data_IF_135472620726
#
_entry.id   IF_135472620726
#
_cell.length_a   1.000
_cell.length_b   1.000
_cell.length_c   1.000
_cell.angle_alpha   90.00
_cell.angle_beta   90.00
_cell.angle_gamma   90.00
#
_symmetry.space_group_name_H-M   'P 1'
#
loop_
_entity.id
_entity.type
_entity.pdbx_description
1 polymer ?
#
# COMPACT_ATOMS: atom_id res chain seq x y z
N UNK A 1 -23.71 -35.60 57.54
CA UNK A 1 -25.55 -35.73 57.78
C UNK A 1 -25.98 -35.28 56.54
N UNK A 2 -26.32 -36.20 55.87
CA UNK A 2 -27.50 -37.34 55.25
C UNK A 2 -28.66 -36.80 54.94
N UNK A 3 -29.12 -37.25 53.87
CA UNK A 3 -30.78 -38.22 53.44
C UNK A 3 -31.50 -36.93 52.62
N UNK A 4 -32.04 -37.41 51.52
CA UNK A 4 -32.79 -38.59 51.19
C UNK A 4 -33.39 -38.18 50.05
N UNK A 5 -33.22 -39.00 48.88
CA UNK A 5 -33.86 -39.28 47.67
C UNK A 5 -35.38 -39.67 47.91
N UNK A 6 -36.08 -38.77 47.20
CA UNK A 6 -37.74 -39.66 47.32
C UNK A 6 -38.20 -39.66 45.19
N UNK A 7 -37.97 -40.74 45.06
CA UNK A 7 -38.39 -41.51 43.24
C UNK A 7 -40.17 -41.24 43.77
N UNK A 8 -40.45 -40.80 42.32
CA UNK A 8 -42.46 -40.70 42.36
C UNK A 8 -41.89 -40.89 40.44
N UNK A 9 -42.74 -42.65 40.32
CA UNK A 9 -43.19 -43.36 39.55
C UNK A 9 -44.18 -42.79 38.69
N UNK A 10 -44.39 -42.89 37.53
CA UNK A 10 -45.44 -42.53 36.66
C UNK A 10 -46.60 -42.91 36.49
N UNK A 11 -47.79 -42.29 36.23
CA UNK A 11 -49.19 -42.98 36.30
C UNK A 11 -49.44 -43.36 35.02
N UNK A 12 -50.31 -44.86 34.71
CA UNK A 12 -50.45 -45.01 33.49
C UNK A 12 -52.02 -44.55 33.50
N UNK A 13 -51.94 -43.90 31.74
CA UNK A 13 -53.33 -43.69 31.29
C UNK A 13 -53.84 -44.77 30.45
N UNK A 14 -54.55 -45.66 30.71
CA UNK A 14 -54.70 -46.89 29.49
C UNK A 14 -56.42 -46.12 29.03
N UNK A 15 -55.75 -45.87 27.53
CA UNK A 15 -57.03 -45.68 26.47
C UNK A 15 -57.53 -46.26 25.05
N UNK A 16 -58.99 -47.32 25.74
CA UNK A 16 -59.55 -48.35 25.50
C UNK A 16 -59.74 -47.89 23.34
N UNK A 17 -59.42 -49.40 22.92
CA UNK A 17 -59.69 -49.65 21.46
C UNK A 17 -61.07 -49.68 20.99
N UNK A 18 -61.36 -48.54 20.54
CA UNK A 18 -62.55 -48.63 19.46
C UNK A 18 -62.25 -49.53 18.05
N UNK A 19 -62.71 -50.67 18.12
CA UNK A 19 -62.88 -51.59 16.45
C UNK A 19 -63.81 -50.85 15.98
N UNK A 20 -63.96 -50.35 15.18
CA UNK A 20 -64.87 -49.52 13.84
C UNK A 20 -64.50 -49.06 12.85
N UNK A 21 -64.08 -49.43 12.02
CA UNK A 21 -63.98 -49.08 10.32
C UNK A 21 -62.93 -49.62 9.54
N UNK A 22 -63.78 -50.41 9.22
CA UNK A 22 -63.44 -51.19 8.15
C UNK A 22 -64.48 -50.98 6.67
N UNK A 23 -64.21 -50.13 6.46
CA UNK A 23 -65.35 -49.77 5.39
C UNK A 23 -64.92 -48.25 4.07
N UNK A 24 -63.86 -48.33 4.50
CA UNK A 24 -63.72 -46.76 3.79
C UNK A 24 -62.05 -46.39 2.71
N UNK A 25 -61.76 -47.51 2.94
CA UNK A 25 -60.34 -47.75 2.43
C UNK A 25 -60.66 -48.39 0.95
N UNK A 26 -61.36 -47.56 -0.22
CA UNK A 26 -61.51 -47.90 -1.32
C UNK A 26 -61.76 -46.97 -2.67
N UNK A 27 -62.36 -45.57 -2.20
CA UNK A 27 -62.52 -44.44 -2.89
C UNK A 27 -62.01 -43.20 -2.82
N UNK A 28 -60.56 -43.53 -2.29
CA UNK A 28 -59.93 -42.71 -1.60
C UNK A 28 -58.23 -42.32 -2.79
N UNK A 29 -58.45 -43.65 -3.68
CA UNK A 29 -57.15 -43.77 -4.11
C UNK A 29 -57.11 -43.50 -5.81
N UNK A 30 -58.41 -42.67 -6.27
CA UNK A 30 -58.25 -42.37 -7.14
C UNK A 30 -58.13 -40.64 -8.02
N UNK A 31 -58.28 -39.75 -6.88
CA UNK A 31 -57.58 -38.67 -6.92
C UNK A 31 -56.82 -37.77 -6.57
N UNK A 32 -55.33 -38.57 -6.29
CA UNK A 32 -54.51 -38.00 -5.74
C UNK A 32 -53.48 -37.70 -6.94
N UNK A 33 -53.42 -38.11 -8.67
CA UNK A 33 -52.55 -38.27 -9.90
C UNK A 33 -52.18 -37.18 -10.57
N UNK A 34 -52.52 -35.99 -10.20
CA UNK A 34 -52.54 -34.55 -10.63
C UNK A 34 -51.92 -33.42 -9.64
N UNK A 35 -51.13 -33.87 -9.64
CA UNK A 35 -50.28 -32.51 -8.91
C UNK A 35 -48.95 -32.99 -8.65
N UNK A 36 -48.10 -33.85 -9.71
CA UNK A 36 -46.45 -33.58 -9.71
C UNK A 36 -46.69 -32.85 -10.85
N UNK A 37 -46.38 -31.61 -11.21
CA UNK A 37 -45.68 -30.74 -11.74
C UNK A 37 -44.27 -30.78 -10.85
N UNK A 38 -43.58 -31.25 -11.68
CA UNK A 38 -41.93 -30.86 -11.06
C UNK A 38 -41.94 -29.13 -11.01
N UNK A 39 -42.28 -28.90 -9.78
CA UNK A 39 -41.69 -27.05 -9.56
C UNK A 39 -40.39 -26.92 -9.86
N UNK A 40 -40.24 -26.83 -10.83
CA UNK A 40 -38.43 -26.55 -11.17
C UNK A 40 -38.17 -25.08 -9.85
N UNK A 41 -38.30 -25.38 -8.78
CA UNK A 41 -37.45 -24.96 -7.44
C UNK A 41 -35.99 -23.58 -8.44
N UNK A 42 -36.77 -23.20 -8.94
CA UNK A 42 -35.36 -22.17 -9.29
C UNK A 42 -34.36 -22.22 -7.99
N UNK A 43 -33.83 -22.84 -7.46
CA UNK A 43 -32.56 -22.29 -6.73
C UNK A 43 -32.21 -21.38 -7.14
N UNK A 44 -32.54 -20.24 -6.67
CA UNK A 44 -31.61 -18.76 -6.30
C UNK A 44 -30.58 -19.57 -5.32
N UNK A 45 -29.54 -19.89 -6.03
CA UNK A 45 -28.09 -19.76 -5.43
C UNK A 45 -28.50 -18.17 -4.44
N UNK A 46 -28.58 -18.27 -3.59
CA UNK A 46 -28.49 -17.32 -3.03
C UNK A 46 -26.92 -17.57 -2.62
N UNK A 47 -26.11 -16.85 -3.22
CA UNK A 47 -25.03 -16.66 -2.73
C UNK A 47 -24.55 -16.32 -0.87
N UNK A 48 -25.04 -17.44 -0.60
CA UNK A 48 -24.14 -16.98 0.96
C UNK A 48 -22.57 -16.40 1.20
N UNK A 49 -22.89 -15.00 1.15
CA UNK A 49 -21.64 -14.13 1.83
C UNK A 49 -21.35 -12.75 0.37
N UNK A 50 -22.15 -12.73 -0.11
CA UNK A 50 -22.35 -11.10 -0.85
C UNK A 50 -22.55 -10.56 0.32
N UNK A 51 -20.84 -10.24 1.66
CA UNK A 51 -21.51 -8.98 1.74
C UNK A 51 -21.54 -7.32 1.10
N UNK A 52 -22.83 -6.85 1.19
CA UNK A 52 -23.38 -5.78 1.20
C UNK A 52 -21.51 -4.54 0.78
N UNK A 53 -21.42 -4.23 -0.08
CA UNK A 53 -19.87 -3.64 -0.32
C UNK A 53 -20.37 -2.13 0.17
N UNK A 54 -20.08 -0.83 0.94
CA UNK A 54 -20.53 0.37 1.54
C UNK A 54 -19.41 0.90 0.44
N UNK A 55 -19.00 0.81 -0.44
CA UNK A 55 -18.54 1.50 -1.40
C UNK A 55 -19.22 2.71 -2.03
N UNK A 56 -18.89 4.15 -1.75
CA UNK A 56 -19.71 5.16 -2.57
C UNK A 56 -19.63 4.83 -3.91
N UNK A 57 -20.15 4.08 -4.96
CA UNK A 57 -20.49 4.43 -6.71
C UNK A 57 -19.94 5.31 -7.15
N UNK A 58 -20.40 7.05 -6.86
CA UNK A 58 -20.34 7.98 -7.63
C UNK A 58 -19.07 9.20 -7.02
N UNK A 59 -18.86 8.47 -5.43
CA UNK A 59 -17.68 9.46 -5.35
C UNK A 59 -16.12 8.71 -4.94
N UNK A 60 -15.10 8.63 -5.65
CA UNK A 60 -14.20 8.03 -4.71
C UNK A 60 -13.54 8.73 -3.25
N UNK A 61 -14.12 7.87 -2.24
CA UNK A 61 -13.73 8.35 -0.51
C UNK A 61 -12.79 7.76 -0.33
N UNK A 62 -11.73 9.10 -0.15
CA UNK A 62 -10.48 8.26 0.66
C UNK A 62 -10.17 8.72 1.72
N UNK A 63 -8.92 8.16 1.93
CA UNK A 63 -8.79 7.96 3.83
C UNK A 63 -6.89 8.79 3.51
N UNK A 64 -6.70 9.79 4.27
CA UNK A 64 -5.32 10.74 4.05
C UNK A 64 -5.13 11.15 5.20
N UNK A 65 -3.90 11.50 5.28
CA UNK A 65 -3.34 12.22 6.61
C UNK A 65 -3.13 13.76 6.08
N UNK A 66 -3.67 14.69 6.73
CA UNK A 66 -3.67 15.93 7.26
C UNK A 66 -2.53 16.84 6.66
N UNK A 67 -1.35 16.31 6.68
CA UNK A 67 0.02 16.86 6.55
C UNK A 67 1.14 15.88 6.53
N UNK A 68 1.35 14.87 5.53
CA UNK A 68 2.17 14.18 5.39
C UNK A 68 2.96 14.10 4.36
N UNK A 69 3.50 15.02 3.50
CA UNK A 69 4.07 15.04 2.71
C UNK A 69 5.07 14.05 1.83
N UNK A 70 5.33 13.33 1.22
CA UNK A 70 4.63 13.79 -0.32
C UNK A 70 3.56 13.09 -1.00
N UNK A 71 2.95 12.18 0.42
CA UNK A 71 1.31 11.75 0.09
C UNK A 71 0.28 12.28 0.18
N UNK A 72 -0.27 13.38 1.07
CA UNK A 72 -1.21 14.08 1.21
C UNK A 72 -0.92 15.17 2.20
N UNK A 73 -2.01 16.00 1.99
CA UNK A 73 -2.59 16.98 2.66
C UNK A 73 -3.84 18.19 2.32
N UNK A 74 -3.87 18.61 3.86
CA UNK A 74 -5.50 19.17 3.78
C UNK A 74 -5.47 20.71 3.00
N UNK A 75 -4.45 20.87 1.92
CA UNK A 75 -4.35 22.16 0.64
C UNK A 75 -4.87 20.99 -0.60
N UNK A 76 -4.52 20.11 -0.43
CA UNK A 76 -5.24 18.59 -1.94
C UNK A 76 -3.80 18.90 -2.19
N UNK A 77 -2.68 18.73 -1.63
CA UNK A 77 -1.48 18.71 -2.70
C UNK A 77 -0.82 17.50 -2.25
N UNK A 78 0.04 16.50 -2.95
CA UNK A 78 0.55 15.36 -2.62
C UNK A 78 0.33 14.31 -3.30
N UNK A 79 1.02 13.54 -3.85
CA UNK A 79 1.02 12.31 -4.78
C UNK A 79 -0.30 11.07 -5.03
N UNK A 80 -0.99 10.97 -3.44
CA UNK A 80 -1.82 10.28 -3.67
C UNK A 80 -3.12 11.01 -3.69
N UNK A 81 -3.12 12.00 -3.56
CA UNK A 81 -4.16 12.71 -3.94
C UNK A 81 -4.90 13.04 -5.87
N UNK A 82 -3.01 13.33 -6.15
CA UNK A 82 -3.44 13.46 -7.65
C UNK A 82 -3.83 12.24 -8.36
N UNK A 83 -3.01 10.65 -8.03
CA UNK A 83 -3.17 9.11 -7.90
C UNK A 83 -5.09 8.99 -7.74
N UNK A 84 -5.67 9.72 -6.97
CA UNK A 84 -6.98 9.42 -6.61
C UNK A 84 -7.77 10.12 -7.59
N UNK A 85 -7.13 11.22 -7.67
CA UNK A 85 -8.36 12.30 -8.96
C UNK A 85 -7.56 11.65 -10.56
N UNK A 86 -6.97 10.96 -10.31
CA UNK A 86 -6.73 10.30 -11.62
C UNK A 86 -7.82 9.03 -11.43
N UNK A 87 -7.33 7.96 -10.62
CA UNK A 87 -8.64 6.80 -10.38
C UNK A 87 -9.85 7.00 -10.53
N UNK A 88 -10.31 8.54 -9.43
CA UNK A 88 -11.63 8.75 -9.89
C UNK A 88 -11.72 9.34 -11.44
N UNK A 89 -10.87 9.86 -12.33
CA UNK A 89 -11.87 10.23 -13.12
C UNK A 89 -11.38 8.55 -14.13
N UNK A 90 -10.64 7.85 -14.39
CA UNK A 90 -11.16 6.47 -14.99
C UNK A 90 -11.54 5.28 -14.69
N UNK A 91 -12.08 5.62 -13.47
CA UNK A 91 -13.62 4.64 -12.65
C UNK A 91 -14.46 5.77 -13.45
N UNK A 92 -15.13 6.76 -14.11
CA UNK A 92 -15.76 7.84 -13.82
C UNK A 92 -16.63 8.30 -13.02
N UNK A 93 -16.21 8.36 -11.85
CA UNK A 93 -16.57 8.72 -10.38
C UNK A 93 -16.57 10.59 -10.42
N UNK A 94 -17.69 11.06 -9.87
CA UNK A 94 -18.49 12.46 -9.82
C UNK A 94 -16.96 13.08 -9.20
N UNK A 95 -16.66 12.61 -8.57
CA UNK A 95 -15.77 13.87 -7.04
C UNK A 95 -14.66 12.81 -6.40
N UNK A 96 -14.03 13.32 -6.11
CA UNK A 96 -12.98 12.89 -4.61
C UNK A 96 -12.93 13.69 -3.87
N UNK A 97 -13.36 12.84 -2.22
CA UNK A 97 -13.17 13.14 -1.37
C UNK A 97 -12.14 12.71 0.01
N UNK A 98 -12.09 13.78 0.92
CA UNK A 98 -11.18 13.02 1.72
C UNK A 98 -11.62 13.23 3.25
N UNK A 99 -11.04 12.03 4.11
CA UNK A 99 -11.12 11.67 5.46
C UNK A 99 -9.76 12.19 5.71
N UNK A 100 -9.82 12.61 6.92
CA UNK A 100 -8.36 13.13 6.68
C UNK A 100 -8.13 12.60 8.48
N UNK A 101 -7.10 12.03 8.76
CA UNK A 101 -6.79 11.53 10.55
C UNK A 101 -5.45 11.43 10.36
N UNK A 102 -4.28 11.69 11.44
CA UNK A 102 -2.62 11.67 11.25
C UNK A 102 -2.34 9.78 11.40
N UNK A 103 -1.91 9.81 9.65
CA UNK A 103 -1.24 8.31 9.62
C UNK A 103 -0.22 7.84 10.95
N UNK A 104 -0.83 7.65 12.34
CA UNK A 104 -0.31 6.99 13.22
C UNK A 104 -1.40 5.78 14.08
N UNK A 105 -1.07 5.62 14.87
CA UNK A 105 -1.71 4.71 15.51
C UNK A 105 -3.09 4.31 15.67
N UNK A 106 -3.67 3.65 14.86
CA UNK A 106 -5.42 3.56 14.88
C UNK A 106 -6.13 4.48 13.41
N UNK A 107 -5.20 4.56 12.43
CA UNK A 107 -5.68 5.27 11.08
C UNK A 107 -6.54 4.54 10.86
N UNK A 108 -6.57 3.22 10.50
CA UNK A 108 -7.57 2.36 9.62
C UNK A 108 -8.55 2.15 10.14
N UNK A 109 -8.73 1.93 11.79
CA UNK A 109 -10.02 1.78 12.78
C UNK A 109 -10.50 2.94 12.64
N UNK A 110 -9.97 4.01 12.55
CA UNK A 110 -10.76 5.82 12.42
C UNK A 110 -11.29 6.27 11.52
N UNK A 111 -10.69 5.05 9.92
CA UNK A 111 -11.06 6.29 9.05
C UNK A 111 -11.73 4.62 7.97
N UNK A 112 -11.16 3.82 7.95
CA UNK A 112 -11.65 3.08 6.71
C UNK A 112 -12.83 1.77 7.49
N UNK A 113 -12.13 1.81 8.52
CA UNK A 113 -12.68 0.42 9.46
C UNK A 113 -13.98 1.37 10.00
N UNK A 114 -14.39 2.90 9.81
CA UNK A 114 -15.39 3.36 10.53
C UNK A 114 -16.39 3.88 9.34
N UNK A 115 -16.56 3.40 8.01
CA UNK A 115 -16.59 3.56 7.03
C UNK A 115 -16.90 5.47 6.66
N UNK A 116 -15.39 5.82 6.84
CA UNK A 116 -15.51 7.44 6.62
C UNK A 116 -14.81 7.48 4.78
N UNK A 117 -14.07 6.59 4.47
CA UNK A 117 -13.59 6.30 3.41
C UNK A 117 -13.36 4.93 2.45
N UNK A 118 -13.26 4.46 1.73
CA UNK A 118 -13.34 3.38 0.53
C UNK A 118 -11.89 2.62 0.46
N UNK A 119 -10.60 3.86 0.35
CA UNK A 119 -9.56 3.32 0.17
C UNK A 119 -8.56 4.42 0.97
N UNK A 120 -7.63 3.49 1.32
CA UNK A 120 -6.65 3.75 1.48
C UNK A 120 -5.20 3.71 1.00
N UNK A 121 -4.36 4.81 0.52
CA UNK A 121 -3.49 4.69 -0.43
C UNK A 121 -1.57 4.75 -0.43
N UNK A 122 -0.88 3.75 -0.29
CA UNK A 122 0.45 3.99 -0.07
C UNK A 122 0.57 3.04 1.58
N UNK A 123 -0.28 1.80 1.15
CA UNK A 123 -0.04 0.50 2.27
C UNK A 123 0.57 -0.37 1.90
N UNK A 124 1.22 -0.59 2.85
CA UNK A 124 2.41 -1.74 2.54
C UNK A 124 1.47 -3.14 2.38
N UNK A 125 2.18 -3.89 1.44
CA UNK A 125 1.90 -5.11 1.29
C UNK A 125 1.94 -6.55 2.63
N UNK A 126 0.58 -6.93 2.90
CA UNK A 126 0.89 -7.92 3.89
C UNK A 126 0.44 -7.50 5.13
N UNK A 127 -0.19 -6.42 5.11
CA UNK A 127 -0.41 -6.13 6.74
C UNK A 127 -1.90 -6.40 6.81
N UNK A 128 -2.90 -6.93 8.04
CA UNK A 128 -3.46 -7.80 7.74
C UNK A 128 -4.94 -6.93 8.27
N UNK A 129 -4.71 -6.03 8.72
CA UNK A 129 -5.80 -4.87 8.84
C UNK A 129 -6.51 -4.42 7.71
N UNK A 130 -6.35 -4.58 6.63
CA UNK A 130 -7.13 -4.18 5.24
C UNK A 130 -6.30 -5.28 4.41
N UNK A 131 -7.34 -5.36 3.41
CA UNK A 131 -7.17 -6.01 2.02
C UNK A 131 -6.33 -5.33 0.94
N UNK A 132 -5.22 -5.75 0.78
CA UNK A 132 -4.41 -5.08 -0.24
C UNK A 132 -4.67 -5.79 -1.43
N UNK A 133 -4.46 -4.59 -2.42
CA UNK A 133 -4.43 -4.35 -4.00
C UNK A 133 -3.53 -5.00 -4.42
N UNK A 134 -3.01 -5.21 -5.97
CA UNK A 134 -2.10 -5.45 -6.32
C UNK A 134 -1.20 -4.39 -5.85
N UNK A 135 -0.08 -4.33 -5.69
CA UNK A 135 1.14 -3.04 -5.96
C UNK A 135 0.73 -2.66 -7.05
N UNK A 136 0.69 -1.24 -6.85
CA UNK A 136 1.03 -0.07 -7.79
C UNK A 136 2.68 1.04 -7.87
N UNK A 137 3.53 0.20 -7.08
CA UNK A 137 4.83 1.26 -6.77
C UNK A 137 5.62 0.06 -5.71
N UNK A 138 6.93 0.39 -6.19
CA UNK A 138 7.72 -0.13 -5.49
C UNK A 138 8.73 1.07 -4.78
N UNK A 139 9.41 0.95 -3.32
CA UNK A 139 10.15 1.76 -3.28
C UNK A 139 11.03 1.08 -2.16
N UNK A 140 12.40 1.54 -1.72
CA UNK A 140 12.76 1.73 -0.69
C UNK A 140 13.39 2.61 0.35
N UNK A 141 14.13 2.26 1.36
CA UNK A 141 14.36 2.95 2.10
C UNK A 141 15.68 3.86 1.54
N UNK A 142 15.79 4.71 1.71
CA UNK A 142 17.01 5.75 0.96
C UNK A 142 18.37 6.09 1.68
N UNK A 143 19.19 6.24 1.23
CA UNK A 143 20.56 7.02 2.08
C UNK A 143 20.09 8.67 1.40
N UNK A 144 20.41 9.40 1.92
CA UNK A 144 20.78 11.13 1.74
C UNK A 144 21.68 11.57 2.17
N UNK A 145 22.58 12.19 1.25
CA UNK A 145 23.37 13.15 1.78
C UNK A 145 24.08 13.79 0.60
N UNK A 146 24.82 15.34 0.76
CA UNK A 146 24.80 16.77 -0.01
C UNK A 146 25.49 15.56 -1.10
N UNK A 147 25.63 16.03 -2.50
CA UNK A 147 26.59 15.79 -3.31
C UNK A 147 27.74 16.31 -3.59
N UNK A 148 29.02 15.60 -3.96
CA UNK A 148 30.15 16.29 -4.03
C UNK A 148 31.39 16.58 -2.98
N UNK A 149 30.56 15.86 -1.75
CA UNK A 149 31.56 15.87 -1.09
C UNK A 149 31.74 14.13 -0.37
N UNK A 150 32.47 13.74 0.47
CA UNK A 150 33.30 12.69 1.49
C UNK A 150 32.11 11.68 1.20
N UNK A 151 30.86 11.62 1.59
CA UNK A 151 30.07 10.73 0.77
C UNK A 151 29.94 10.19 -0.49
N UNK A 152 30.11 10.98 -1.52
CA UNK A 152 29.60 10.16 -2.87
C UNK A 152 30.44 8.82 -3.36
N UNK A 153 29.14 8.11 -3.66
CA UNK A 153 29.61 6.75 -4.12
C UNK A 153 29.38 5.97 -3.14
N UNK A 154 28.63 6.29 -2.25
CA UNK A 154 28.01 5.76 -0.98
C UNK A 154 26.66 4.72 -0.90
N UNK A 155 26.91 3.52 -1.32
CA UNK A 155 25.25 3.24 -1.26
C UNK A 155 24.88 1.74 -0.17
N UNK A 156 25.73 1.75 0.57
CA UNK A 156 25.15 0.53 1.93
C UNK A 156 25.79 1.50 3.24
N UNK A 157 25.06 1.11 4.38
CA UNK A 157 24.95 1.29 5.68
C UNK A 157 26.21 1.01 6.44
N UNK A 158 27.15 0.08 6.05
CA UNK A 158 27.98 -0.78 6.29
C UNK A 158 29.42 0.33 5.63
N UNK A 159 29.29 1.06 4.68
CA UNK A 159 29.99 1.80 3.79
C UNK A 159 31.12 2.69 5.64
N UNK A 160 32.47 2.23 4.75
CA UNK A 160 33.56 3.31 6.33
C UNK A 160 33.44 4.59 6.01
N UNK A 161 32.76 5.00 5.05
CA UNK A 161 32.81 6.47 4.91
C UNK A 161 31.64 7.07 6.10
N UNK A 162 31.17 6.72 6.42
CA UNK A 162 29.47 6.75 7.25
C UNK A 162 30.22 6.36 8.89
N UNK A 163 31.58 5.96 8.76
CA UNK A 163 31.58 5.86 10.61
C UNK A 163 32.22 6.98 10.83
N UNK A 164 31.44 7.49 12.01
CA UNK A 164 31.84 8.44 13.11
C UNK A 164 30.75 9.97 12.46
N UNK A 165 29.91 9.61 11.48
CA UNK A 165 29.60 10.74 10.75
C UNK A 165 28.06 10.85 11.50
N UNK A 166 27.01 11.79 11.83
CA UNK A 166 26.39 12.04 12.30
C UNK A 166 25.12 11.90 11.23
N UNK A 167 24.62 10.60 11.40
CA UNK A 167 23.17 9.93 10.73
C UNK A 167 21.99 10.28 10.84
N UNK A 168 20.98 10.60 10.40
CA UNK A 168 19.67 10.79 10.90
C UNK A 168 19.12 9.39 10.60
N UNK A 169 18.12 9.07 11.63
CA UNK A 169 17.00 8.00 11.15
C UNK A 169 15.82 8.22 11.97
N UNK A 170 14.94 8.15 11.53
CA UNK A 170 13.60 7.52 12.03
C UNK A 170 13.80 6.47 13.39
N UNK A 171 13.70 6.35 14.47
CA UNK A 171 13.70 5.01 15.59
C UNK A 171 12.43 4.59 15.06
N UNK A 172 12.75 3.42 15.03
CA UNK A 172 12.24 1.80 15.20
C UNK A 172 11.65 1.11 13.55
N UNK A 173 12.83 2.13 13.03
CA UNK A 173 12.63 1.51 11.15
C UNK A 173 13.87 0.51 10.70
N UNK A 174 13.16 -0.34 10.11
CA UNK A 174 14.27 -1.34 9.45
C UNK A 174 15.36 -1.19 9.15
N UNK A 175 16.17 0.13 8.59
CA UNK A 175 17.45 0.85 8.58
C UNK A 175 18.45 0.77 10.06
N UNK A 176 17.59 1.01 11.19
CA UNK A 176 17.89 0.88 12.26
C UNK A 176 18.93 -0.02 12.64
N UNK A 177 18.30 -1.29 12.09
CA UNK A 177 19.03 -2.82 12.46
C UNK A 177 20.36 -2.82 12.00
N UNK A 178 20.85 -1.98 10.99
CA UNK A 178 21.62 -2.25 9.34
C UNK A 178 22.67 -0.93 10.39
N UNK A 179 22.27 0.22 10.47
CA UNK A 179 23.05 1.34 11.47
C UNK A 179 23.67 0.65 12.47
N UNK A 180 22.94 -0.18 13.30
CA UNK A 180 23.53 -1.00 14.69
C UNK A 180 24.38 -1.94 14.64
N UNK A 181 24.85 -2.70 13.81
CA UNK A 181 25.77 -3.46 12.72
C UNK A 181 26.88 -2.76 12.22
N UNK A 182 26.56 -1.60 11.87
CA UNK A 182 27.56 -0.82 11.21
C UNK A 182 28.58 -0.05 12.42
N UNK A 183 27.91 -0.53 13.46
CA UNK A 183 28.52 0.91 14.76
C UNK A 183 28.13 2.32 14.53
N UNK A 184 26.91 2.54 13.62
CA UNK A 184 26.77 3.83 13.27
C UNK A 184 25.72 4.65 14.55
N UNK A 185 25.27 3.86 14.97
CA UNK A 185 24.22 4.09 16.13
C UNK A 185 24.83 4.77 17.52
N UNK A 186 26.61 5.26 17.45
CA UNK A 186 26.78 6.28 18.70
C UNK A 186 26.76 7.55 18.37
N UNK A 187 26.96 8.02 16.89
CA UNK A 187 26.80 9.14 16.29
C UNK A 187 25.24 9.79 15.76
N UNK A 188 24.00 8.71 16.06
CA UNK A 188 23.19 8.47 15.14
C UNK A 188 22.25 10.20 15.80
N UNK A 189 21.29 10.66 14.90
CA UNK A 189 20.14 11.67 15.46
C UNK A 189 19.32 11.10 15.29
N UNK A 190 18.26 10.63 16.45
CA UNK A 190 16.85 9.93 16.23
C UNK A 190 15.95 10.59 16.33
N UNK A 191 14.79 10.37 15.14
CA UNK A 191 13.29 11.43 15.14
C UNK A 191 12.57 10.35 14.94
N UNK A 192 11.75 10.70 16.21
CA UNK A 192 10.17 9.77 16.61
C UNK A 192 9.71 9.27 15.37
N UNK A 193 9.10 8.09 15.45
CA UNK A 193 8.64 7.58 14.23
C UNK A 193 6.98 7.52 14.59
N UNK A 194 6.66 7.92 15.88
CA UNK A 194 4.78 8.23 16.29
C UNK A 194 4.82 9.66 16.51
N UNK A 195 4.41 10.51 15.26
CA UNK A 195 4.32 12.27 15.42
C UNK A 195 3.05 12.06 15.23
N UNK A 196 2.09 13.37 16.26
CA UNK A 196 1.26 14.27 15.44
C UNK A 196 1.69 15.06 13.89
N UNK A 197 1.49 14.29 13.14
CA UNK A 197 1.70 14.97 11.80
C UNK A 197 1.20 16.47 11.52
N UNK A 198 0.13 16.90 12.35
CA UNK A 198 -0.54 18.48 12.38
C UNK A 198 0.40 19.30 12.51
N UNK A 199 1.18 18.61 14.21
CA UNK A 199 1.88 19.59 14.47
C UNK A 199 4.12 19.43 13.92
N UNK A 200 4.03 18.17 13.73
CA UNK A 200 5.47 18.10 13.23
C UNK A 200 5.67 16.74 12.12
N UNK A 201 6.60 16.90 11.80
CA UNK A 201 7.05 16.14 10.50
C UNK A 201 8.82 15.37 11.00
N UNK A 202 8.99 14.63 11.17
CA UNK A 202 10.42 13.72 11.20
C UNK A 202 11.06 13.98 10.00
N UNK A 203 10.25 13.51 9.02
CA UNK A 203 11.15 13.94 7.70
C UNK A 203 11.68 14.90 7.33
N UNK A 204 10.66 16.33 7.60
CA UNK A 204 11.19 17.30 7.16
C UNK A 204 12.23 17.95 8.00
N UNK A 205 11.71 17.89 9.37
CA UNK A 205 12.81 17.96 10.64
C UNK A 205 14.27 17.48 9.85
N UNK A 206 14.23 16.36 9.77
CA UNK A 206 15.56 15.17 9.46
C UNK A 206 16.52 16.39 8.06
N UNK A 207 15.44 16.21 7.04
CA UNK A 207 16.14 16.79 6.09
C UNK A 207 17.03 18.84 6.10
N UNK A 208 16.17 19.01 6.98
CA UNK A 208 16.85 20.77 7.79
C UNK A 208 17.98 20.55 8.27
N UNK A 209 17.77 19.22 9.27
CA UNK A 209 19.22 19.26 10.02
C UNK A 209 20.19 19.16 9.17
N UNK A 210 19.68 18.02 7.99
CA UNK A 210 20.85 17.64 7.00
C UNK A 210 21.33 19.03 6.33
N UNK A 211 20.73 19.86 5.90
CA UNK A 211 20.35 20.84 4.67
C UNK A 211 21.64 22.05 6.02
N UNK A 212 21.19 22.27 7.25
CA UNK A 212 22.31 22.98 8.11
C UNK A 212 23.74 22.25 7.99
N UNK A 213 23.81 21.02 8.17
CA UNK A 213 24.47 20.56 8.49
C UNK A 213 25.29 19.57 10.09
N UNK A 214 24.10 19.81 10.77
CA UNK A 214 23.76 19.04 11.86
C UNK A 214 23.86 17.98 11.93
N UNK A 215 23.66 16.94 10.78
CA UNK A 215 23.65 15.81 10.46
C UNK A 215 24.04 16.01 8.94
N UNK A 216 25.28 14.78 9.23
CA UNK A 216 26.26 14.44 7.52
C UNK A 216 25.42 13.71 6.53
N UNK A 217 24.05 12.27 6.79
CA UNK A 217 23.43 11.76 6.28
C UNK A 217 22.05 11.66 7.13
N UNK A 218 21.04 11.29 6.08
CA UNK A 218 20.04 10.89 6.89
C UNK A 218 19.41 9.84 5.94
N UNK A 219 18.65 8.71 6.57
CA UNK A 219 17.97 7.79 6.30
C UNK A 219 16.48 7.36 6.37
N UNK A 220 15.89 7.77 5.14
CA UNK A 220 14.50 8.07 5.01
C UNK A 220 13.67 6.89 4.17
N UNK A 221 12.03 6.93 4.57
CA UNK A 221 11.85 6.61 3.59
C UNK A 221 11.47 6.84 2.71
N UNK A 222 11.71 6.01 1.42
CA UNK A 222 11.85 6.65 -0.34
C UNK A 222 11.30 7.70 -0.71
N UNK A 223 9.83 7.90 -0.32
CA UNK A 223 9.08 8.98 -1.06
C UNK A 223 9.23 10.23 -0.32
N UNK A 224 10.10 10.27 1.25
CA UNK A 224 9.69 11.10 1.73
C UNK A 224 11.23 11.90 1.45
N UNK A 225 12.50 10.77 1.43
CA UNK A 225 13.91 11.19 1.13
C UNK A 225 13.84 11.93 -0.53
N UNK A 226 13.07 11.01 -1.49
CA UNK A 226 12.88 11.98 -3.03
C UNK A 226 12.72 13.23 -3.24
N UNK A 227 11.31 13.45 -2.30
CA UNK A 227 10.40 14.95 -2.15
C UNK A 227 10.80 15.63 -1.50
N UNK A 228 11.62 15.76 -0.35
CA UNK A 228 12.49 16.63 0.32
C UNK A 228 13.63 16.72 0.01
N UNK A 229 14.53 15.73 -0.48
CA UNK A 229 15.67 16.44 -1.52
C UNK A 229 15.71 17.16 -2.74
N UNK A 230 14.39 17.26 -3.44
CA UNK A 230 13.88 17.63 -4.78
C UNK A 230 13.13 18.46 -4.33
N UNK A 231 12.64 19.19 -3.04
CA UNK A 231 12.18 20.30 -2.57
C UNK A 231 13.67 21.23 -1.73
N UNK A 232 14.73 20.95 -1.65
CA UNK A 232 16.04 21.50 -1.32
C UNK A 232 16.88 21.61 -2.02
N UNK A 233 16.66 21.54 -3.71
CA UNK A 233 17.39 21.84 -4.29
C UNK A 233 18.10 20.28 -5.34
N UNK A 234 18.99 19.80 -6.64
CA UNK A 234 19.46 19.27 -6.78
C UNK A 234 20.65 18.72 -6.05
N UNK A 235 21.26 19.65 -4.79
CA UNK A 235 22.62 19.32 -4.04
C UNK A 235 22.73 17.92 -3.41
N UNK A 236 21.60 16.57 -3.41
CA UNK A 236 21.30 15.91 -2.42
C UNK A 236 21.33 14.56 -3.86
N UNK A 237 21.83 13.62 -3.20
CA UNK A 237 22.21 12.42 -3.63
C UNK A 237 21.08 11.64 -2.80
N UNK A 238 19.95 11.29 -3.46
CA UNK A 238 18.89 9.91 -3.39
C UNK A 238 19.36 8.38 -3.30
N UNK A 239 19.68 7.87 -2.66
CA UNK A 239 20.51 6.74 -2.87
C UNK A 239 19.70 5.62 -2.07
N UNK A 240 18.23 4.34 -2.94
CA UNK A 240 17.84 3.58 -2.33
C UNK A 240 18.57 2.31 -1.62
N UNK A 241 18.42 2.19 -0.68
CA UNK A 241 18.59 1.06 0.12
C UNK A 241 18.45 -0.19 -0.38
N UNK A 242 19.04 -0.43 -1.24
CA UNK A 242 18.51 -1.91 -2.14
C UNK A 242 19.49 -3.34 -2.08
N UNK A 243 20.85 -3.24 -1.34
CA UNK A 243 21.56 -4.17 -1.48
C UNK A 243 22.24 -4.52 0.10
N UNK A 244 20.78 -3.94 1.09
CA UNK A 244 21.94 -4.78 2.56
C UNK A 244 20.79 -5.69 2.37
N UNK A 245 22.09 -6.43 3.04
CA UNK A 245 22.08 -8.12 3.23
C UNK A 245 21.62 -8.35 4.85
N UNK A 246 21.29 -9.88 5.09
CA UNK A 246 21.21 -10.01 6.26
C UNK A 246 20.69 -9.40 7.77
N UNK A 247 19.11 -8.75 7.18
CA UNK A 247 18.84 -7.70 8.19
C UNK A 247 17.32 -7.79 7.54
N UNK A 248 16.34 -7.05 8.16
CA UNK A 248 15.00 -6.59 7.75
C UNK A 248 14.42 -6.20 6.62
N UNK A 249 13.46 -6.43 5.79
CA UNK A 249 13.63 -5.50 4.18
C UNK A 249 13.51 -4.20 4.28
N UNK A 250 14.09 -3.73 3.53
CA UNK A 250 14.25 -2.47 2.89
C UNK A 250 13.86 -1.70 2.12
N UNK A 251 13.37 -3.23 0.94
CA UNK A 251 12.04 -2.10 -0.37
C UNK A 251 10.90 -2.86 0.21
N UNK A 252 10.17 -2.16 0.03
CA UNK A 252 8.83 -2.63 -0.76
C UNK A 252 7.43 -2.36 -1.48
N UNK A 253 7.09 -3.60 -1.36
CA UNK A 253 5.46 -3.29 -2.82
C UNK A 253 4.75 -2.62 -1.89
N UNK A 254 4.02 -1.63 -2.52
CA UNK A 254 3.08 -0.38 -1.92
C UNK A 254 2.18 -1.00 -2.78
N UNK A 255 0.33 -0.62 -1.76
CA UNK A 255 -0.86 -1.56 -2.14
C UNK A 255 -1.36 -0.33 -2.37
N UNK A 256 -3.10 0.00 -2.43
CA UNK A 256 -3.84 0.27 -1.73
C UNK A 256 -4.51 -0.67 -0.61
N UNK A 257 -5.36 -0.20 0.18
CA UNK A 257 -6.11 -1.12 1.15
C UNK A 257 -7.48 -0.75 1.09
N UNK A 258 -8.10 -1.64 1.19
CA UNK A 258 -9.71 -1.44 1.02
C UNK A 258 -10.39 -2.47 2.58
N UNK A 259 -11.61 -2.52 2.79
CA UNK A 259 -11.90 -3.20 3.76
C UNK A 259 -12.02 -4.87 3.35
N UNK A 260 -12.08 -5.36 4.06
CA UNK A 260 -11.96 -7.24 3.90
C UNK A 260 -13.47 -7.76 2.91
N UNK A 261 -14.69 -7.04 3.34
CA UNK A 261 -16.19 -7.01 2.39
C UNK A 261 -16.11 -6.29 1.11
N UNK A 262 -14.69 -5.71 1.11
CA UNK A 262 -14.72 -4.95 -0.46
C UNK A 262 -14.55 -5.64 -1.14
N UNK A 263 -14.87 -6.79 -2.16
CA UNK A 263 -13.85 -7.34 -2.64
C UNK A 263 -13.85 -7.30 -4.39
N UNK A 264 -14.96 -6.63 -4.81
CA UNK A 264 -15.31 -6.35 -6.05
C UNK A 264 -14.78 -4.39 -6.65
N UNK A 265 -14.47 -4.29 -4.72
CA UNK A 265 -13.93 -3.22 -5.35
C UNK A 265 -12.31 -3.24 -5.49
N UNK A 266 -12.04 -4.28 -4.83
CA UNK A 266 -10.63 -4.36 -4.97
C UNK A 266 -9.98 -4.74 -6.28
N UNK A 267 -10.71 -5.51 -6.76
CA UNK A 267 -11.02 -6.26 -8.39
C UNK A 267 -10.87 -5.03 -9.43
N UNK A 268 -11.54 -3.98 -8.98
CA UNK A 268 -11.92 -2.59 -9.70
C UNK A 268 -10.82 -1.71 -9.59
N UNK A 269 -10.03 -1.56 -8.75
CA UNK A 269 -9.26 -0.76 -8.48
C UNK A 269 -7.74 -1.56 -9.20
N UNK A 270 -7.71 -3.16 -8.87
CA UNK A 270 -6.46 -3.89 -9.53
C UNK A 270 -6.57 -3.19 -11.01
N UNK A 271 -7.83 -3.64 -11.97
CA UNK A 271 -8.04 -3.46 -13.22
C UNK A 271 -7.45 -2.06 -13.80
N UNK A 272 -7.73 -0.56 -12.62
CA UNK A 272 -7.41 0.75 -12.65
C UNK A 272 -6.32 1.18 -12.75
N UNK A 273 -5.52 0.36 -11.46
CA UNK A 273 -4.08 0.72 -11.50
C UNK A 273 -3.48 -0.31 -12.67
N UNK A 274 -3.46 -1.23 -13.34
CA UNK A 274 -2.55 -2.07 -14.37
C UNK A 274 -3.04 -1.41 -15.71
N UNK A 275 -4.19 -0.98 -16.03
CA UNK A 275 -4.60 0.18 -16.95
C UNK A 275 -3.64 1.50 -16.67
N UNK A 276 -3.54 1.84 -15.93
CA UNK A 276 -2.67 3.13 -15.59
C UNK A 276 -1.66 3.53 -15.14
N UNK A 277 -0.66 2.00 -14.96
CA UNK A 277 0.38 2.65 -14.59
C UNK A 277 1.24 3.25 -14.44
N UNK A 278 1.53 3.43 -16.03
CA UNK A 278 2.60 4.45 -16.76
C UNK A 278 2.14 6.34 -16.46
N UNK A 279 0.90 6.26 -16.17
CA UNK A 279 0.58 7.57 -15.54
C UNK A 279 0.81 7.94 -13.69
N UNK A 280 0.24 7.30 -13.44
CA UNK A 280 0.81 6.73 -11.58
C UNK A 280 2.44 6.82 -11.58
N UNK A 281 2.85 5.56 -12.45
CA UNK A 281 4.35 6.05 -12.27
C UNK A 281 5.04 7.61 -12.67
N UNK A 282 4.65 8.17 -13.82
CA UNK A 282 4.65 9.40 -13.85
C UNK A 282 4.26 10.45 -13.13
N UNK A 283 3.45 10.27 -11.94
CA UNK A 283 2.77 10.99 -11.00
C UNK A 283 4.27 10.89 -9.95
N UNK A 284 4.31 9.15 -9.73
CA UNK A 284 4.58 8.97 -8.11
C UNK A 284 6.64 10.10 -8.94
N UNK A 285 7.07 9.77 -9.58
CA UNK A 285 8.20 10.59 -10.64
C UNK A 285 8.63 11.76 -10.22
N UNK A 286 6.97 12.68 -10.58
CA UNK A 286 7.18 13.96 -10.34
C UNK A 286 7.29 14.29 -8.67
N UNK A 287 7.17 13.97 -8.20
CA UNK A 287 7.17 14.06 -6.22
C UNK A 287 8.82 13.46 -6.07
N UNK A 288 9.39 12.67 -7.27
CA UNK A 288 11.37 12.82 -6.51
C UNK A 288 11.01 10.95 -6.00
N UNK A 289 9.77 10.51 -5.89
CA UNK A 289 10.08 9.03 -5.56
C UNK A 289 10.99 7.93 -6.07
N UNK A 290 11.52 7.31 -5.35
CA UNK A 290 12.10 6.14 -6.29
C UNK A 290 11.64 5.29 -6.45
N UNK A 291 11.24 5.32 -7.89
CA UNK A 291 10.62 3.74 -7.91
C UNK A 291 11.78 2.87 -8.54
N UNK A 292 11.08 1.94 -8.03
CA UNK A 292 11.77 0.74 -7.97
C UNK A 292 11.07 -0.60 -8.79
N UNK A 293 11.78 -1.35 -10.39
CA UNK A 293 11.24 -2.60 -10.57
C UNK A 293 11.07 -3.47 -9.71
N UNK A 294 10.90 -5.47 -10.00
CA UNK A 294 10.66 -6.16 -9.15
C UNK A 294 12.06 -6.82 -8.99
N UNK A 295 13.45 -6.28 -9.87
CA UNK A 295 14.79 -6.63 -9.61
C UNK A 295 15.27 -5.51 -8.82
N UNK A 296 14.76 -4.46 -7.87
CA UNK A 296 15.52 -3.19 -7.36
C UNK A 296 15.91 -2.62 -8.10
N UNK A 297 15.72 -2.31 -9.56
CA UNK A 297 16.17 -1.16 -10.29
C UNK A 297 15.67 -0.01 -10.60
N UNK A 298 16.21 1.27 -10.85
CA UNK A 298 15.41 2.52 -10.97
C UNK A 298 14.41 2.97 -11.78
N UNK A 299 13.48 2.91 -11.98
CA UNK A 299 12.02 3.05 -12.82
C UNK A 299 12.63 4.57 -13.04
N UNK A 300 12.97 4.93 -14.89
CA UNK A 300 12.99 6.67 -15.50
C UNK A 300 11.62 6.64 -15.69
N UNK A 301 10.86 8.15 -15.83
CA UNK A 301 10.12 8.67 -16.50
C UNK A 301 9.81 8.19 -17.81
N UNK A 302 8.74 8.12 -18.04
CA UNK A 302 8.42 7.31 -19.40
C UNK A 302 8.73 8.51 -20.88
N UNK A 303 9.05 9.61 -20.39
CA UNK A 303 9.60 10.40 -21.29
C UNK A 303 10.88 10.52 -21.38
N UNK A 304 11.91 9.91 -20.99
CA UNK A 304 13.55 10.24 -20.84
C UNK A 304 14.29 8.79 -21.78
N UNK A 305 13.66 8.33 -22.30
CA UNK A 305 14.57 7.29 -22.69
C UNK A 305 15.34 7.89 -24.09
N UNK A 306 15.40 8.53 -24.44
CA UNK A 306 16.49 8.95 -26.04
C UNK A 306 17.19 10.19 -25.83
N UNK A 307 17.67 10.20 -24.68
CA UNK A 307 19.23 11.22 -24.17
C UNK A 307 20.14 11.01 -24.10
N UNK A 308 20.70 9.76 -23.89
CA UNK A 308 22.03 8.70 -23.40
C UNK A 308 22.53 8.16 -24.62
N UNK A 309 22.49 8.51 -25.82
CA UNK A 309 22.82 7.59 -26.50
C UNK A 309 24.24 8.37 -26.94
N UNK A 310 25.23 8.99 -26.21
CA UNK A 310 26.69 9.26 -27.07
C UNK A 310 27.13 8.74 -27.86
N UNK A 311 27.33 8.95 -29.28
CA UNK A 311 27.82 8.48 -29.91
C UNK A 311 29.06 8.87 -29.87
N UNK A 312 29.90 7.99 -29.65
CA UNK A 312 31.33 8.04 -30.22
C UNK A 312 32.18 8.41 -31.48
N UNK A 313 32.36 10.02 -31.70
CA UNK A 313 32.94 10.73 -32.61
C UNK A 313 34.16 9.93 -32.84
N UNK A 314 34.90 8.89 -32.53
CA UNK A 314 36.53 8.58 -32.82
C UNK A 314 36.93 7.86 -33.83
N UNK A 315 35.84 7.92 -35.27
CA UNK A 315 36.49 7.01 -35.95
C UNK A 315 35.74 7.60 -37.31
N UNK A 316 36.80 8.94 -37.32
CA UNK A 316 36.49 9.46 -38.97
C UNK A 316 37.57 10.50 -38.70
N UNK A 317 38.82 9.98 -38.31
CA UNK A 317 39.94 10.38 -39.00
C UNK A 317 40.97 9.81 -39.15
N UNK A 318 41.00 8.73 -40.56
CA UNK A 318 42.15 8.08 -40.85
C UNK A 318 41.20 8.31 -42.18
N UNK A 319 40.64 8.67 -43.46
CA UNK A 319 40.64 7.94 -45.15
C UNK A 319 41.55 8.98 -45.85
N UNK A 320 42.60 8.34 -46.41
CA UNK A 320 43.32 9.01 -47.42
C UNK A 320 43.29 9.69 -48.68
N UNK A 321 43.61 11.24 -48.77
CA UNK A 321 43.10 11.33 -49.81
C UNK A 321 43.58 10.60 -51.36
N UNK A 322 43.07 10.99 -52.22
CA UNK A 322 43.37 10.43 -53.36
C UNK A 322 43.29 11.81 -54.34
N UNK A 323 44.26 11.97 -54.79
CA UNK A 323 44.96 13.01 -55.48
C UNK A 323 44.03 12.94 -57.07
N UNK A 324 44.08 13.67 -57.60
CA UNK A 324 43.70 13.79 -59.11
C UNK A 324 44.77 13.63 -60.33
N UNK A 325 44.55 12.54 -61.10
CA UNK A 325 45.32 12.31 -62.27
C UNK A 325 44.66 12.64 -63.23
N UNK A 326 45.45 13.70 -63.86
CA UNK A 326 45.84 13.70 -65.64
C UNK A 326 44.70 14.22 -66.67
#
# INVERSE_FOLDING_TARGET
MTANARSRAPVGLDVPRNRAWRGLRRLALALLAVAALPGAALAQDREFGSEVELVDPDVLRVCADPNNMPFSNQAGEGFEQEVAQLLARKLGRSDVTYSYFPQATGFVRMTLGSNLCDIIMSYPQGDELVQNTNAYYRTAYALVYPKGGELDGVTLLEDPKLKGKRVGIVAGTPPGTYMAKAGLMATAKAYPLVIDTRIENSAQSMMTDLAKGEIDAAVLWGPMAGYYAKKAGEDFAVVPLTHEEKGPAMAYRITMGVRPADQEWKRTLNRAIAENQSEINDILLSYGVPLLDEENRPIAPSGKAAASGGGNDADRANAPAVGPKG
#
